data_IF_218748523439
#
_entry.id   IF_218748523439
#
_cell.length_a   1.000
_cell.length_b   1.000
_cell.length_c   1.000
_cell.angle_alpha   90.00
_cell.angle_beta   90.00
_cell.angle_gamma   90.00
#
_symmetry.space_group_name_H-M   'P 1'
#
loop_
_entity.id
_entity.type
_entity.pdbx_description
1 polymer ?
#
# COMPACT_ATOMS: atom_id res chain seq x y z
N UNK A 1 18.53 -21.30 -45.03
CA UNK A 1 19.30 -21.18 -43.82
C UNK A 1 19.31 -19.59 -44.05
N UNK A 2 19.10 -18.03 -44.12
CA UNK A 2 19.30 -17.55 -44.02
C UNK A 2 18.43 -16.19 -43.34
N UNK A 3 18.98 -15.84 -41.63
CA UNK A 3 19.59 -14.50 -41.55
C UNK A 3 17.89 -13.79 -41.45
N UNK A 4 17.38 -13.26 -40.35
CA UNK A 4 16.98 -12.16 -39.61
C UNK A 4 16.52 -12.01 -38.90
N UNK A 5 17.46 -11.73 -37.85
CA UNK A 5 17.50 -11.55 -36.44
C UNK A 5 16.81 -10.26 -35.69
N UNK A 6 15.85 -10.49 -35.38
CA UNK A 6 15.33 -9.80 -34.27
C UNK A 6 15.85 -8.34 -33.76
N UNK A 7 15.25 -7.21 -34.23
CA UNK A 7 15.51 -5.80 -33.85
C UNK A 7 14.13 -5.24 -32.98
N UNK A 8 13.53 -5.65 -31.98
CA UNK A 8 12.58 -4.88 -31.43
C UNK A 8 13.20 -4.57 -30.46
N UNK A 9 13.50 -2.87 -30.96
CA UNK A 9 14.37 -2.19 -30.04
C UNK A 9 13.35 -1.28 -28.78
N UNK A 10 13.04 -1.85 -28.09
CA UNK A 10 12.58 -1.30 -26.04
C UNK A 10 12.18 0.57 -26.84
N UNK A 11 10.63 0.40 -26.65
CA UNK A 11 10.19 1.69 -26.11
C UNK A 11 9.55 0.95 -25.20
N UNK A 12 9.55 0.76 -23.83
CA UNK A 12 9.08 0.81 -22.70
C UNK A 12 9.74 1.74 -21.55
N UNK A 13 9.97 2.70 -22.09
CA UNK A 13 10.63 3.62 -21.03
C UNK A 13 9.68 5.28 -20.66
N UNK A 14 8.71 4.86 -20.38
CA UNK A 14 8.08 6.31 -19.82
C UNK A 14 6.82 5.75 -19.23
N UNK A 15 7.10 5.25 -17.83
CA UNK A 15 5.83 5.18 -17.13
C UNK A 15 5.46 4.70 -15.43
N UNK A 16 7.57 4.95 -15.33
CA UNK A 16 7.79 4.95 -14.17
C UNK A 16 7.98 6.42 -13.12
N UNK A 17 6.89 7.69 -13.81
CA UNK A 17 7.20 8.67 -12.98
C UNK A 17 6.22 9.52 -12.76
N UNK A 18 5.05 8.70 -11.96
CA UNK A 18 4.42 9.11 -10.94
C UNK A 18 4.07 8.48 -10.06
N UNK A 19 5.23 7.31 -8.80
CA UNK A 19 5.39 6.52 -8.22
C UNK A 19 5.08 8.21 -7.08
N UNK A 20 3.96 8.39 -6.14
CA UNK A 20 3.69 9.58 -5.35
C UNK A 20 4.87 9.78 -4.46
N UNK A 21 6.40 10.45 -4.73
CA UNK A 21 7.35 10.66 -3.91
C UNK A 21 6.46 10.84 -2.58
N UNK A 22 6.42 10.15 -1.35
CA UNK A 22 6.67 10.62 -0.30
C UNK A 22 5.00 10.41 0.61
N UNK A 23 4.47 9.00 0.63
CA UNK A 23 4.30 8.15 1.24
C UNK A 23 5.36 7.74 2.04
N UNK A 24 5.09 8.21 3.46
CA UNK A 24 6.39 7.12 4.82
C UNK A 24 6.33 5.71 4.69
N UNK A 25 7.20 5.15 4.25
CA UNK A 25 6.41 3.24 4.43
C UNK A 25 5.78 3.10 4.62
N UNK A 26 5.89 3.42 6.18
CA UNK A 26 5.07 2.89 7.32
C UNK A 26 3.52 3.21 7.49
N UNK A 27 3.21 4.75 6.63
CA UNK A 27 1.54 4.81 6.54
C UNK A 27 1.26 4.15 5.56
N UNK A 28 2.15 3.31 4.33
CA UNK A 28 1.57 2.25 3.55
C UNK A 28 1.43 0.84 4.40
N UNK A 29 2.25 0.71 5.32
CA UNK A 29 1.70 -0.11 5.98
C UNK A 29 0.32 -0.11 6.87
N UNK A 30 0.82 0.75 7.73
CA UNK A 30 -0.53 1.23 8.38
C UNK A 30 -1.84 1.17 7.47
N UNK A 31 -1.93 1.40 6.76
CA UNK A 31 -3.04 1.83 5.95
C UNK A 31 -3.29 0.25 5.29
N UNK A 32 -2.51 -0.94 5.00
CA UNK A 32 -3.04 -1.98 5.07
C UNK A 32 -3.55 -3.05 5.75
N UNK A 33 -2.75 -3.02 6.98
CA UNK A 33 -3.57 -3.17 8.41
C UNK A 33 -5.07 -2.44 8.46
N UNK A 34 -5.23 -1.10 8.64
CA UNK A 34 -6.87 -0.63 8.42
C UNK A 34 -7.53 -1.42 7.45
N UNK A 35 -7.31 -1.79 6.07
CA UNK A 35 -7.54 -2.32 5.43
C UNK A 35 -7.94 -3.76 5.53
N UNK A 36 -7.43 -4.09 6.06
CA UNK A 36 -7.56 -5.94 6.50
C UNK A 36 -9.11 -5.71 7.70
N UNK A 37 -8.70 -4.84 8.37
CA UNK A 37 -9.30 -4.97 9.94
C UNK A 37 -10.88 -4.62 9.47
N UNK A 38 -10.87 -3.31 8.33
CA UNK A 38 -11.82 -3.23 7.62
C UNK A 38 -12.68 -4.15 7.28
N UNK A 39 -12.32 -4.71 6.37
CA UNK A 39 -12.53 -5.86 5.39
C UNK A 39 -13.48 -6.99 6.16
N UNK A 40 -12.19 -7.68 7.23
CA UNK A 40 -12.32 -8.29 8.11
C UNK A 40 -13.78 -8.24 8.63
N UNK A 41 -14.04 -6.93 9.52
CA UNK A 41 -15.15 -6.31 9.90
C UNK A 41 -16.30 -6.15 9.51
N UNK A 42 -16.63 -5.93 7.66
CA UNK A 42 -17.12 -5.65 6.76
C UNK A 42 -17.26 -7.46 6.21
N UNK A 43 -17.12 -8.32 6.39
CA UNK A 43 -16.85 -9.44 6.48
C UNK A 43 -18.01 -10.24 7.79
N UNK A 44 -17.79 -9.61 8.93
CA UNK A 44 -18.61 -10.28 9.91
C UNK A 44 -19.92 -9.55 10.01
N UNK A 45 -20.05 -8.82 9.41
CA UNK A 45 -21.36 -8.30 9.09
C UNK A 45 -21.46 -6.52 10.15
N UNK A 46 -20.40 -5.85 10.25
CA UNK A 46 -20.28 -4.25 10.62
C UNK A 46 -20.88 -3.33 9.75
N UNK A 47 -21.51 -2.72 10.17
CA UNK A 47 -21.97 -1.57 8.74
C UNK A 47 -20.55 -0.52 8.66
N UNK A 48 -20.32 -0.21 7.87
CA UNK A 48 -19.62 0.39 7.14
C UNK A 48 -19.16 1.79 7.80
N UNK A 49 -19.72 1.94 9.01
CA UNK A 49 -19.32 3.18 9.91
C UNK A 49 -18.38 2.65 11.08
N UNK A 50 -19.13 1.15 11.28
CA UNK A 50 -18.33 0.74 12.59
C UNK A 50 -17.28 -0.19 12.36
N UNK A 51 -17.08 -0.65 11.10
CA UNK A 51 -15.89 -1.25 10.49
C UNK A 51 -14.73 0.04 10.49
N UNK A 52 -15.01 0.54 9.74
CA UNK A 52 -14.39 2.05 9.87
C UNK A 52 -13.86 2.54 10.75
N UNK A 53 -14.82 2.92 11.62
CA UNK A 53 -14.35 3.32 13.50
C UNK A 53 -13.54 2.39 13.76
N UNK A 54 -13.72 1.04 13.70
CA UNK A 54 -12.49 0.21 14.58
C UNK A 54 -11.15 0.11 13.79
N UNK A 55 -11.56 0.11 12.12
CA UNK A 55 -9.98 -0.08 11.80
C UNK A 55 -9.25 1.27 11.93
N UNK A 56 -10.13 2.58 11.62
CA UNK A 56 -9.34 4.00 12.78
C UNK A 56 -8.70 3.92 13.16
N UNK A 57 -9.03 3.30 14.69
CA UNK A 57 -8.19 2.87 15.74
C UNK A 57 -7.02 2.19 15.56
N UNK A 58 -7.15 1.26 14.99
CA UNK A 58 -5.89 0.46 14.45
C UNK A 58 -5.08 1.50 13.74
N UNK A 59 -5.25 1.83 12.39
CA UNK A 59 -4.12 2.90 11.86
C UNK A 59 -3.83 3.89 13.03
N UNK A 60 -4.47 4.64 13.47
CA UNK A 60 -4.03 5.77 14.69
C UNK A 60 -3.12 5.02 15.54
N UNK A 61 -3.13 3.44 16.09
CA UNK A 61 -2.23 3.14 16.70
C UNK A 61 -0.98 2.99 16.09
N UNK A 62 -1.28 2.10 14.65
CA UNK A 62 0.20 2.26 13.89
C UNK A 62 0.98 3.01 14.01
N UNK A 63 0.16 4.34 13.43
CA UNK A 63 0.74 5.43 12.81
C UNK A 63 1.86 6.28 14.30
N UNK A 64 1.02 5.73 15.74
CA UNK A 64 1.71 6.70 16.72
C UNK A 64 2.80 5.70 17.01
N UNK A 65 2.74 3.97 17.26
CA UNK A 65 3.79 3.46 17.36
C UNK A 65 5.01 3.19 16.34
N UNK A 66 4.96 3.73 15.25
CA UNK A 66 5.85 3.72 13.95
C UNK A 66 6.50 4.94 13.73
N UNK A 67 5.68 6.22 14.40
CA UNK A 67 6.57 7.41 14.48
C UNK A 67 7.52 7.84 15.34
N UNK A 68 7.36 6.63 16.75
CA UNK A 68 8.02 6.93 18.09
C UNK A 68 9.08 5.48 17.84
N UNK A 69 8.92 5.01 17.11
CA UNK A 69 9.97 3.50 16.78
C UNK A 69 10.31 3.89 15.44
N UNK A 70 11.53 4.38 15.29
CA UNK A 70 12.46 4.55 14.08
C UNK A 70 12.77 2.70 13.85
N UNK A 71 11.90 2.14 12.55
CA UNK A 71 12.50 0.75 12.06
C UNK A 71 14.15 1.03 12.29
N UNK A 72 14.57 0.06 12.60
CA UNK A 72 16.03 -0.26 12.77
C UNK A 72 16.37 -0.33 11.18
N UNK A 73 17.39 0.34 10.79
CA UNK A 73 17.89 0.41 9.05
C UNK A 73 17.98 -0.86 8.74
#
# INVERSE_FOLDING_TARGET
MKHARRLVIASLATAALLVPIGTPAYATDCYQDFNSNYNNLRSQGYSHNAAAAAATITYEECLETTKHSPKPE
#
